data_IF_599199412365
#
_entry.id   IF_599199412365
#
_cell.length_a   1.000
_cell.length_b   1.000
_cell.length_c   1.000
_cell.angle_alpha   90.00
_cell.angle_beta   90.00
_cell.angle_gamma   90.00
#
_symmetry.space_group_name_H-M   'P 1'
#
loop_
_entity.id
_entity.type
_entity.pdbx_description
1 polymer ?
#
# COMPACT_ATOMS: atom_id res chain seq x y z
N UNK A 1 -22.66 -23.63 -3.70
CA UNK A 1 -21.43 -23.06 -3.13
C UNK A 1 -20.23 -21.88 -2.93
N UNK A 2 -20.87 -20.80 -2.61
CA UNK A 2 -19.58 -19.55 -3.03
C UNK A 2 -18.53 -19.75 -2.30
N UNK A 3 -17.36 -21.02 -2.89
CA UNK A 3 -16.02 -21.21 -2.25
C UNK A 3 -15.43 -19.52 -2.25
N UNK A 4 -15.24 -18.66 -0.96
CA UNK A 4 -14.30 -17.51 -1.18
C UNK A 4 -12.89 -17.75 -1.66
N UNK A 5 -13.26 -17.52 -2.95
CA UNK A 5 -11.44 -17.23 -3.46
C UNK A 5 -10.88 -16.36 -2.84
N UNK A 6 -9.18 -16.72 -2.77
CA UNK A 6 -8.71 -15.44 -2.31
C UNK A 6 -8.31 -14.12 -2.60
N UNK A 7 -8.53 -13.22 -2.00
CA UNK A 7 -8.21 -11.91 -2.90
C UNK A 7 -6.65 -11.56 -2.52
N UNK A 8 -5.74 -11.53 -1.24
CA UNK A 8 -4.60 -11.40 -1.17
C UNK A 8 -3.45 -12.08 -1.14
N UNK A 9 -2.48 -12.15 -1.90
CA UNK A 9 -1.05 -12.87 -2.16
C UNK A 9 -0.29 -12.26 -1.85
N UNK A 10 1.00 -12.81 -1.01
CA UNK A 10 2.07 -12.41 -0.81
C UNK A 10 2.97 -12.03 -2.07
N UNK A 11 3.95 -11.38 -1.74
CA UNK A 11 4.52 -11.20 -3.01
C UNK A 11 5.27 -12.19 -3.41
N UNK A 12 6.03 -12.70 -2.54
CA UNK A 12 6.83 -14.49 -3.17
C UNK A 12 5.67 -15.05 -4.07
N UNK A 13 4.30 -15.18 -3.59
CA UNK A 13 3.42 -15.85 -4.40
C UNK A 13 3.06 -15.23 -5.54
N UNK A 14 2.93 -13.65 -5.54
CA UNK A 14 2.66 -12.86 -7.19
C UNK A 14 3.66 -13.45 -8.02
N UNK A 15 5.02 -13.33 -7.48
CA UNK A 15 6.34 -13.62 -8.39
C UNK A 15 6.08 -15.08 -8.72
N UNK A 16 5.56 -16.00 -7.83
CA UNK A 16 5.13 -17.77 -8.98
C UNK A 16 4.34 -17.73 -9.43
N UNK A 17 3.03 -16.78 -9.34
CA UNK A 17 2.39 -16.52 -10.52
C UNK A 17 2.47 -16.26 -11.75
N UNK A 18 3.68 -14.90 -11.70
CA UNK A 18 4.12 -14.68 -12.84
C UNK A 18 5.14 -15.31 -13.74
N UNK A 19 5.72 -15.82 -13.05
CA UNK A 19 6.71 -17.23 -13.65
C UNK A 19 5.78 -18.15 -13.89
N UNK A 20 4.76 -18.98 -13.43
CA UNK A 20 4.35 -19.72 -14.41
C UNK A 20 2.92 -19.48 -15.45
N UNK A 21 2.84 -18.73 -15.23
CA UNK A 21 2.36 -17.69 -16.50
C UNK A 21 3.34 -17.82 -17.99
N UNK A 22 4.71 -17.30 -17.20
CA UNK A 22 5.87 -17.03 -18.34
C UNK A 22 6.26 -18.39 -18.96
N UNK A 23 6.03 -19.62 -18.37
CA UNK A 23 6.77 -20.59 -18.93
C UNK A 23 5.26 -21.11 -19.30
N UNK A 24 3.83 -20.62 -19.33
CA UNK A 24 2.93 -20.94 -20.19
C UNK A 24 2.58 -19.93 -21.42
N UNK A 25 3.51 -18.73 -21.51
CA UNK A 25 3.55 -18.10 -22.44
C UNK A 25 4.18 -18.25 -23.52
N UNK A 26 3.71 -18.25 -25.11
CA UNK A 26 4.56 -18.08 -26.14
C UNK A 26 4.64 -16.37 -27.21
N UNK A 27 5.93 -16.02 -26.86
CA UNK A 27 5.67 -14.81 -27.73
C UNK A 27 5.55 -13.75 -26.51
N UNK A 28 5.45 -13.86 -25.59
CA UNK A 28 5.06 -13.07 -24.43
C UNK A 28 3.89 -12.84 -24.25
N UNK A 29 2.83 -13.60 -24.72
CA UNK A 29 1.60 -13.79 -24.47
C UNK A 29 0.97 -14.93 -23.89
N UNK A 30 0.41 -15.33 -22.64
CA UNK A 30 0.00 -16.94 -21.91
C UNK A 30 -1.04 -17.18 -22.93
N UNK A 31 -0.77 -18.65 -23.25
CA UNK A 31 -1.97 -19.14 -23.82
C UNK A 31 -2.91 -19.54 -23.54
N UNK A 32 -3.49 -19.76 -24.16
CA UNK A 32 -5.29 -19.65 -24.39
C UNK A 32 -5.69 -20.34 -23.01
N UNK A 33 -6.22 -19.96 -21.91
CA UNK A 33 -6.50 -20.58 -20.80
C UNK A 33 -5.41 -20.71 -19.67
N UNK A 34 -4.74 -20.45 -20.14
CA UNK A 34 -3.50 -20.20 -19.14
C UNK A 34 -3.63 -19.77 -17.97
N UNK A 35 -4.17 -18.78 -17.94
CA UNK A 35 -4.76 -17.88 -16.60
C UNK A 35 -5.78 -18.81 -16.13
N UNK A 36 -6.83 -19.36 -16.37
CA UNK A 36 -7.55 -19.95 -15.50
C UNK A 36 -6.80 -21.14 -15.21
N UNK A 37 -6.07 -21.81 -15.23
CA UNK A 37 -4.98 -22.92 -14.78
C UNK A 37 -3.81 -22.66 -13.77
N UNK A 38 -3.34 -21.36 -14.15
CA UNK A 38 -2.90 -20.53 -13.12
C UNK A 38 -3.52 -20.56 -11.53
N UNK A 39 -4.81 -19.30 -11.81
CA UNK A 39 -5.83 -19.10 -10.97
C UNK A 39 -6.79 -20.63 -10.05
N UNK A 40 -6.57 -21.51 -10.75
CA UNK A 40 -6.88 -22.80 -10.28
C UNK A 40 -5.74 -23.07 -9.18
N UNK A 41 -4.24 -23.42 -9.98
CA UNK A 41 -3.26 -23.76 -9.08
C UNK A 41 -3.40 -23.15 -8.04
N UNK A 42 -3.46 -21.70 -7.83
CA UNK A 42 -2.97 -20.53 -6.67
C UNK A 42 -4.47 -20.34 -5.88
N UNK A 43 -5.79 -21.60 -5.90
CA UNK A 43 -6.64 -20.73 -5.56
C UNK A 43 -7.48 -19.20 -5.68
N UNK A 44 -7.01 -19.00 -6.50
CA UNK A 44 -7.56 -17.29 -6.74
C UNK A 44 -8.23 -16.96 -7.64
N UNK A 45 -9.14 -16.00 -7.89
CA UNK A 45 -9.95 -15.53 -8.97
C UNK A 45 -8.65 -15.26 -9.89
N UNK A 46 -9.44 -15.25 -11.69
CA UNK A 46 -8.83 -14.82 -12.94
C UNK A 46 -8.99 -13.67 -13.15
N UNK A 47 -9.72 -13.02 -12.53
CA UNK A 47 -9.34 -11.17 -12.67
C UNK A 47 -8.03 -11.23 -11.35
N UNK A 48 -7.69 -11.86 -10.22
CA UNK A 48 -6.50 -11.56 -9.99
C UNK A 48 -5.20 -11.74 -11.10
N UNK A 49 -5.52 -12.97 -11.41
CA UNK A 49 -4.34 -13.27 -12.45
C UNK A 49 -4.19 -12.41 -13.63
N UNK A 50 -5.05 -12.39 -14.41
CA UNK A 50 -5.26 -11.42 -15.06
C UNK A 50 -4.41 -9.76 -15.04
N UNK A 51 -4.86 -9.58 -13.15
CA UNK A 51 -4.34 -7.79 -13.24
C UNK A 51 -3.06 -7.78 -12.97
N UNK A 52 -2.38 -9.43 -12.55
CA UNK A 52 -0.99 -10.05 -12.21
C UNK A 52 0.02 -9.11 -13.34
N UNK A 53 -0.53 -10.32 -14.50
CA UNK A 53 -0.25 -10.25 -15.68
C UNK A 53 0.00 -8.69 -17.07
N UNK A 54 -1.20 -8.08 -16.43
CA UNK A 54 -0.81 -6.89 -17.19
C UNK A 54 0.04 -5.76 -16.67
N UNK A 55 -0.20 -6.15 -15.02
CA UNK A 55 1.00 -4.92 -14.41
C UNK A 55 2.47 -5.62 -14.80
N UNK A 56 2.92 -7.03 -14.11
CA UNK A 56 3.30 -7.82 -15.11
C UNK A 56 4.04 -7.11 -16.43
N UNK A 57 3.82 -6.85 -17.62
CA UNK A 57 4.33 -6.47 -18.69
C UNK A 57 4.31 -4.86 -18.65
N UNK A 58 3.46 -3.93 -18.06
CA UNK A 58 3.81 -2.52 -17.27
C UNK A 58 4.57 -2.27 -17.02
N UNK A 59 5.65 -3.37 -16.07
CA UNK A 59 6.65 -2.88 -15.66
C UNK A 59 7.58 -3.55 -15.78
N UNK A 60 7.97 -4.83 -16.96
CA UNK A 60 8.56 -4.75 -18.15
C UNK A 60 9.01 -3.86 -19.14
N UNK A 61 8.07 -3.10 -19.43
CA UNK A 61 7.92 -1.92 -20.28
C UNK A 61 8.78 -0.93 -19.44
N UNK A 62 8.87 -0.95 -18.10
CA UNK A 62 9.38 0.33 -17.75
C UNK A 62 10.78 0.41 -17.28
N UNK A 63 11.59 -1.24 -17.05
CA UNK A 63 12.33 -1.77 -15.93
C UNK A 63 13.23 -3.07 -16.23
N UNK A 64 12.64 -3.50 -17.61
CA UNK A 64 13.38 -4.48 -18.05
C UNK A 64 12.75 -5.48 -17.15
N UNK A 65 11.97 -5.62 -16.11
CA UNK A 65 12.02 -6.46 -15.22
C UNK A 65 10.54 -7.24 -15.07
N UNK A 66 9.81 -8.22 -15.49
CA UNK A 66 8.85 -8.94 -15.06
C UNK A 66 8.31 -9.37 -14.11
N UNK A 67 7.47 -8.82 -13.06
CA UNK A 67 7.16 -8.36 -11.97
C UNK A 67 6.38 -7.86 -11.71
N UNK A 68 5.13 -8.01 -10.72
CA UNK A 68 3.94 -7.47 -10.05
C UNK A 68 4.02 -7.21 -8.60
N UNK A 69 4.80 -6.16 -8.01
CA UNK A 69 4.92 -6.37 -7.12
C UNK A 69 3.51 -5.56 -6.72
N UNK A 70 3.40 -5.80 -4.73
CA UNK A 70 2.40 -5.29 -4.48
C UNK A 70 2.33 -3.87 -4.24
N UNK A 71 1.53 -3.15 -4.80
CA UNK A 71 1.41 -1.55 -4.39
C UNK A 71 0.36 -1.39 -3.17
N UNK A 72 -0.07 -2.28 -2.41
CA UNK A 72 -1.01 -2.07 -1.01
C UNK A 72 0.45 -1.45 -0.01
N UNK A 73 -0.35 -0.37 0.41
CA UNK A 73 0.40 0.92 0.77
C UNK A 73 1.72 1.92 0.40
N UNK A 74 1.92 1.59 -1.09
CA UNK A 74 2.82 2.62 -1.75
C UNK A 74 1.54 3.92 -1.88
N UNK A 75 0.69 3.87 -1.69
CA UNK A 75 -0.28 5.15 -2.11
C UNK A 75 -1.22 5.11 -0.83
N UNK A 76 -0.68 6.41 -0.23
CA UNK A 76 -1.64 6.81 1.33
C UNK A 76 -0.95 8.36 1.35
N UNK A 77 -1.74 8.75 2.70
CA UNK A 77 -1.07 9.85 3.49
C UNK A 77 0.22 9.73 4.00
N UNK A 78 1.37 10.25 3.56
CA UNK A 78 2.64 10.03 4.31
C UNK A 78 2.21 10.75 5.77
N UNK A 79 3.07 10.19 6.56
CA UNK A 79 3.12 10.43 7.96
C UNK A 79 3.23 11.65 8.23
N UNK A 80 2.98 12.48 9.24
CA UNK A 80 3.77 14.22 8.94
C UNK A 80 4.73 13.99 10.15
N UNK A 81 5.75 14.26 9.84
CA UNK A 81 7.15 14.89 11.00
C UNK A 81 6.44 15.83 11.97
N UNK A 82 6.28 15.42 13.33
CA UNK A 82 5.70 16.45 13.97
C UNK A 82 6.58 16.55 14.92
N UNK A 83 8.20 15.91 15.25
CA UNK A 83 9.17 15.99 15.99
C UNK A 83 8.87 17.41 16.95
N UNK A 84 9.27 18.14 15.90
CA UNK A 84 9.56 19.52 15.92
C UNK A 84 8.31 20.27 16.78
N UNK A 85 7.25 20.15 16.66
CA UNK A 85 6.02 20.70 17.31
C UNK A 85 5.75 19.88 18.31
N UNK A 86 5.79 18.83 18.68
CA UNK A 86 6.08 17.75 19.73
C UNK A 86 7.38 18.51 20.67
N UNK A 87 8.18 18.82 20.27
CA UNK A 87 9.44 19.68 21.15
C UNK A 87 9.37 21.21 21.91
N UNK A 88 8.10 21.88 20.61
CA UNK A 88 7.30 23.22 21.19
C UNK A 88 6.63 23.17 21.81
N UNK A 89 5.76 22.02 22.05
CA UNK A 89 4.48 21.60 22.74
C UNK A 89 5.18 21.25 24.30
N UNK A 90 6.46 20.54 24.23
CA UNK A 90 6.76 19.90 25.56
C UNK A 90 7.84 20.98 25.95
N UNK A 91 7.88 22.24 25.61
CA UNK A 91 8.57 23.56 26.00
C UNK A 91 8.22 24.42 26.28
N UNK A 92 6.59 24.65 26.21
CA UNK A 92 5.33 25.78 26.56
C UNK A 92 5.13 25.48 28.38
N UNK A 93 4.63 26.60 28.48
CA UNK A 93 4.00 26.60 30.29
C UNK A 93 2.66 25.47 29.99
N UNK A 94 2.45 24.86 31.04
CA UNK A 94 1.57 23.75 31.55
C UNK A 94 -0.02 24.65 31.38
N UNK A 95 0.50 25.64 31.96
CA UNK A 95 -1.26 26.74 31.92
C UNK A 95 -1.48 27.08 30.42
N UNK A 96 -0.63 26.82 29.49
CA UNK A 96 -1.04 26.70 28.16
C UNK A 96 -0.99 25.65 27.23
N UNK A 97 -0.47 24.78 27.85
CA UNK A 97 -1.02 23.11 27.37
C UNK A 97 -2.77 22.50 28.21
N UNK A 98 -3.13 23.13 28.96
CA UNK A 98 -4.01 22.78 29.59
C UNK A 98 -5.29 22.50 28.76
N UNK A 99 -5.86 22.95 27.62
CA UNK A 99 -6.56 22.55 27.24
C UNK A 99 -6.49 22.31 25.21
N UNK A 100 -6.87 22.42 24.74
CA UNK A 100 -6.87 22.54 23.10
C UNK A 100 -7.35 23.94 22.52
N UNK A 101 -8.01 24.74 23.39
CA UNK A 101 -7.87 26.06 22.91
C UNK A 101 -6.29 26.89 23.22
N UNK A 102 -5.85 26.48 24.57
CA UNK A 102 -4.32 27.40 24.87
C UNK A 102 -3.53 27.01 24.05
N UNK A 103 -3.45 25.39 24.15
CA UNK A 103 -2.34 24.63 22.98
C UNK A 103 -2.18 25.42 21.44
N UNK A 104 -3.34 25.85 20.86
CA UNK A 104 -3.40 25.86 19.69
C UNK A 104 -2.80 27.50 19.91
N UNK A 105 -2.56 28.14 21.14
CA UNK A 105 -1.74 29.06 20.91
C UNK A 105 -0.50 29.04 20.91
N UNK A 106 -0.08 27.86 21.34
CA UNK A 106 1.49 27.58 21.31
C UNK A 106 2.07 27.36 20.05
N UNK A 107 1.59 27.23 18.82
CA UNK A 107 1.17 27.08 17.35
C UNK A 107 1.00 27.97 16.25
N UNK A 108 1.98 28.13 15.55
CA UNK A 108 1.93 29.33 14.52
C UNK A 108 0.63 28.86 13.90
N UNK A 109 0.01 30.34 13.51
CA UNK A 109 -1.28 30.68 12.60
C UNK A 109 -1.05 29.80 11.22
N UNK A 110 -0.88 28.56 10.77
CA UNK A 110 -1.13 28.11 9.15
C UNK A 110 -1.13 26.26 9.42
N UNK A 111 -0.39 25.88 10.55
CA UNK A 111 0.30 24.42 10.73
C UNK A 111 -1.00 23.67 10.98
N UNK A 112 -0.76 22.12 10.66
CA UNK A 112 -1.63 21.01 10.94
C UNK A 112 -2.82 21.22 12.05
N UNK A 113 -4.09 21.01 12.37
CA UNK A 113 -5.14 20.81 13.11
C UNK A 113 -4.22 19.91 14.66
N UNK A 114 -4.91 20.81 15.64
CA UNK A 114 -3.75 19.93 16.73
C UNK A 114 -4.57 18.60 17.07
N UNK A 115 -5.51 18.39 16.71
CA UNK A 115 -6.53 17.05 16.75
C UNK A 115 -5.28 16.52 16.11
N UNK A 116 -4.36 16.43 14.79
CA UNK A 116 -3.61 15.58 14.35
C UNK A 116 -2.44 14.99 15.41
N UNK A 117 -2.11 16.04 16.23
CA UNK A 117 -0.82 15.90 16.36
C UNK A 117 -1.29 14.87 17.99
N UNK A 118 -2.48 15.23 18.44
CA UNK A 118 -3.36 14.30 19.43
C UNK A 118 -3.54 12.58 18.95
N UNK A 119 -3.93 12.36 17.95
CA UNK A 119 -4.01 11.13 17.37
C UNK A 119 -3.05 10.74 16.85
N UNK A 120 -1.93 10.83 16.39
CA UNK A 120 -0.58 10.35 16.15
C UNK A 120 -0.01 10.23 17.61
N UNK A 121 -0.23 10.64 18.83
CA UNK A 121 0.73 10.34 19.85
C UNK A 121 0.09 9.86 21.00
N UNK A 122 -1.21 9.84 21.10
CA UNK A 122 -1.69 8.85 22.20
C UNK A 122 -2.23 9.83 23.34
N UNK A 123 -2.01 10.90 23.98
CA UNK A 123 -2.19 12.22 24.89
C UNK A 123 -3.41 11.85 24.82
#
# INVERSE_FOLDING_TARGET
>A
TSTKKRCALSECERDRVVVELLKRSVEGVPRAGAIKEVATKFGVDRKTVSRLWKHAEEEQDKSDMIRSPSQRNQRGCPKKDLTAKLDRLCSAPLVQRSTLRSHRRCLVWNEPNVIDVYKETGF
#
